data_IF_306109271515
#
_entry.id   IF_306109271515
#
_cell.length_a   1.000
_cell.length_b   1.000
_cell.length_c   1.000
_cell.angle_alpha   90.00
_cell.angle_beta   90.00
_cell.angle_gamma   90.00
#
_symmetry.space_group_name_H-M   'P 1'
#
loop_
_entity.id
_entity.type
_entity.pdbx_description
1 polymer ?
#
# COMPACT_ATOMS: atom_id res chain seq x y z
N UNK A 1 -15.40 22.91 8.86
CA UNK A 1 -14.98 21.64 8.89
C UNK A 1 -15.50 20.83 10.14
N UNK A 2 -16.14 19.47 9.72
CA UNK A 2 -17.41 19.22 10.35
C UNK A 2 -16.51 17.82 11.60
N UNK A 3 -16.97 18.48 13.30
CA UNK A 3 -16.89 17.62 14.03
C UNK A 3 -16.75 16.04 14.34
N UNK A 4 -16.89 15.37 13.00
CA UNK A 4 -16.80 14.59 13.54
C UNK A 4 -15.93 13.29 12.14
N UNK A 5 -15.33 14.35 11.67
CA UNK A 5 -14.42 14.13 10.46
C UNK A 5 -12.74 14.12 11.41
N UNK A 6 -12.93 15.22 12.14
CA UNK A 6 -11.59 15.09 13.23
C UNK A 6 -11.85 13.65 14.14
N UNK A 7 -12.64 13.74 14.89
CA UNK A 7 -12.69 12.49 15.56
C UNK A 7 -12.23 11.33 14.70
N UNK A 8 -12.21 10.85 13.74
CA UNK A 8 -12.40 9.36 12.53
C UNK A 8 -10.97 9.86 12.85
N UNK A 9 -9.95 11.06 11.91
CA UNK A 9 -8.98 11.22 11.51
C UNK A 9 -8.06 11.23 12.76
N UNK A 10 -8.07 11.18 14.07
CA UNK A 10 -7.42 10.90 15.26
C UNK A 10 -7.19 9.33 15.53
N UNK A 11 -8.84 8.66 15.82
CA UNK A 11 -8.38 7.61 15.61
C UNK A 11 -7.40 6.74 14.51
N UNK A 12 -7.40 7.46 13.70
CA UNK A 12 -6.76 6.75 12.58
C UNK A 12 -5.12 6.80 12.90
N UNK A 13 -4.84 8.59 13.01
CA UNK A 13 -3.46 8.47 13.81
C UNK A 13 -2.84 7.81 14.69
N UNK A 14 -3.84 7.38 15.95
CA UNK A 14 -3.46 6.57 17.05
C UNK A 14 -2.86 5.10 16.68
N UNK A 15 -4.19 4.56 15.88
CA UNK A 15 -4.04 3.18 15.55
C UNK A 15 -3.24 2.50 14.44
N UNK A 16 -2.56 3.75 13.64
CA UNK A 16 -1.60 3.37 12.84
C UNK A 16 -0.14 3.56 13.19
N UNK A 17 0.08 4.70 14.41
CA UNK A 17 1.16 4.67 15.21
C UNK A 17 1.10 3.25 15.79
N UNK A 18 0.06 2.83 16.25
CA UNK A 18 0.33 1.62 17.32
C UNK A 18 0.56 0.46 16.22
N UNK A 19 0.13 0.23 15.42
CA UNK A 19 0.53 -1.00 14.53
C UNK A 19 2.10 -0.78 14.06
N UNK A 20 2.65 0.02 13.57
CA UNK A 20 4.16 0.94 13.17
C UNK A 20 5.28 0.66 14.72
N UNK A 21 4.27 0.67 15.89
CA UNK A 21 5.00 0.50 17.00
C UNK A 21 5.09 -1.57 17.16
N UNK A 22 4.38 -1.86 16.81
CA UNK A 22 3.89 -3.45 16.71
C UNK A 22 4.32 -4.67 15.52
N UNK A 23 5.38 -5.34 15.98
CA UNK A 23 6.41 -6.25 14.29
C UNK A 23 5.25 -7.08 14.04
N UNK A 24 4.18 -7.88 14.95
CA UNK A 24 3.04 -8.51 14.38
C UNK A 24 1.80 -8.17 13.91
N UNK A 25 1.28 -7.13 14.24
CA UNK A 25 0.23 -6.26 13.58
C UNK A 25 1.05 -5.48 11.88
N UNK A 26 2.19 -5.57 12.10
CA UNK A 26 2.37 -5.62 10.84
C UNK A 26 2.64 -6.32 9.85
N UNK A 27 2.99 -7.51 10.38
CA UNK A 27 3.26 -8.54 9.31
C UNK A 27 1.77 -9.10 8.97
N UNK A 28 0.92 -9.11 10.15
CA UNK A 28 0.12 -9.85 9.84
C UNK A 28 -1.34 -8.32 8.42
N UNK A 29 -0.82 -7.56 8.36
CA UNK A 29 -1.04 -6.65 7.44
C UNK A 29 -0.67 -6.79 6.37
N UNK A 30 0.51 -7.61 6.30
CA UNK A 30 1.17 -7.55 5.07
C UNK A 30 0.64 -8.73 4.43
N UNK A 31 0.33 -9.92 5.66
CA UNK A 31 -0.15 -11.55 4.78
C UNK A 31 -1.57 -11.36 4.17
N UNK A 32 -2.55 -10.28 4.87
CA UNK A 32 -3.55 -10.36 4.72
C UNK A 32 -3.73 -9.71 2.85
N UNK A 33 -3.09 -8.56 3.09
CA UNK A 33 -2.38 -7.71 1.66
C UNK A 33 -3.01 -9.12 0.29
N UNK A 34 -1.76 -9.80 0.48
CA UNK A 34 -1.00 -11.20 -0.49
C UNK A 34 -2.50 -12.13 -0.53
N UNK A 35 -2.92 -12.31 0.55
CA UNK A 35 -4.50 -13.31 0.63
C UNK A 35 -5.05 -12.74 -0.46
N UNK A 36 -5.46 -11.33 -0.04
CA UNK A 36 -7.03 -10.77 -0.86
C UNK A 36 -6.36 -10.48 -2.40
N UNK A 37 -5.42 -9.86 -2.60
CA UNK A 37 -4.92 -10.05 -3.88
C UNK A 37 -4.55 -10.95 -4.94
N UNK A 38 -4.27 -11.86 -4.19
CA UNK A 38 -4.59 -13.30 -5.26
C UNK A 38 -5.90 -13.57 -5.72
N UNK A 39 -6.72 -13.11 -4.40
CA UNK A 39 -8.47 -13.49 -5.36
C UNK A 39 -8.47 -12.22 -6.54
N UNK A 40 -7.89 -11.67 -6.80
CA UNK A 40 -8.03 -11.04 -8.11
C UNK A 40 -6.85 -11.17 -9.32
N UNK A 41 -6.43 -12.19 -8.94
CA UNK A 41 -5.41 -13.03 -9.63
C UNK A 41 -6.55 -13.76 -10.94
N UNK A 42 -5.95 -13.51 -12.46
CA UNK A 42 -7.26 -13.79 -13.64
C UNK A 42 -8.19 -13.20 -13.87
N UNK A 43 -8.55 -11.93 -13.73
CA UNK A 43 -9.28 -11.09 -14.36
C UNK A 43 -8.47 -9.87 -15.05
N UNK A 44 -9.28 -9.71 -16.15
CA UNK A 44 -8.39 -9.05 -17.30
C UNK A 44 -8.36 -7.67 -16.94
N UNK A 45 -7.41 -6.93 -16.67
CA UNK A 45 -6.62 -5.60 -16.27
C UNK A 45 -6.15 -5.26 -14.62
N UNK A 46 -6.02 -6.81 -14.09
CA UNK A 46 -5.59 -6.68 -12.46
C UNK A 46 -4.44 -7.52 -12.30
N UNK A 47 -3.64 -7.86 -13.65
CA UNK A 47 -2.34 -8.41 -12.91
C UNK A 47 -1.55 -7.80 -13.19
N UNK A 48 -1.17 -6.32 -13.66
CA UNK A 48 -0.55 -5.16 -13.53
C UNK A 48 -0.30 -4.87 -11.61
N UNK A 49 -1.55 -4.55 -11.48
CA UNK A 49 -1.35 -4.25 -10.37
C UNK A 49 -1.57 -5.32 -9.43
N UNK A 50 -1.38 -6.71 -9.71
CA UNK A 50 -0.57 -7.67 -8.52
C UNK A 50 0.73 -7.55 -8.68
N UNK A 51 1.41 -7.17 -9.80
CA UNK A 51 3.12 -6.33 -10.02
C UNK A 51 3.42 -5.81 -9.07
N UNK A 52 2.49 -4.55 -8.73
CA UNK A 52 2.84 -3.70 -7.56
C UNK A 52 2.26 -3.74 -6.54
N UNK A 53 1.44 -4.58 -6.26
CA UNK A 53 1.06 -4.80 -4.79
C UNK A 53 2.31 -5.15 -4.08
N UNK A 54 2.62 -6.79 -5.40
CA UNK A 54 4.02 -7.57 -5.03
C UNK A 54 5.40 -6.65 -4.94
N UNK A 55 5.38 -5.65 -5.64
CA UNK A 55 6.89 -5.10 -5.67
C UNK A 55 6.84 -4.02 -4.58
N UNK A 56 5.76 -3.34 -4.14
CA UNK A 56 5.32 -2.85 -2.69
C UNK A 56 5.70 -3.38 -1.68
N UNK A 57 5.08 -4.69 -1.72
CA UNK A 57 5.20 -5.55 -0.27
C UNK A 57 6.93 -6.22 -0.10
N UNK A 58 7.65 -6.11 -1.27
CA UNK A 58 8.87 -6.32 -1.21
C UNK A 58 9.81 -4.71 -0.54
N UNK A 59 9.29 -3.90 -1.51
CA UNK A 59 9.95 -3.06 -0.97
C UNK A 59 9.84 -2.53 0.46
N UNK A 60 9.03 -2.69 1.27
CA UNK A 60 8.75 -2.14 2.51
C UNK A 60 9.38 -3.42 3.08
N UNK A 61 9.53 -4.50 2.76
CA UNK A 61 10.10 -5.48 3.85
C UNK A 61 11.59 -5.41 3.67
N UNK A 62 12.23 -5.00 2.89
CA UNK A 62 13.72 -4.15 2.74
C UNK A 62 14.33 -2.97 3.11
N UNK A 63 13.48 -2.28 3.01
CA UNK A 63 13.66 -1.19 3.57
C UNK A 63 13.25 -1.13 5.30
N UNK A 64 12.21 -1.73 5.87
CA UNK A 64 12.36 -2.64 7.26
C UNK A 64 13.39 -3.14 7.54
N UNK A 65 13.93 -4.06 6.90
CA UNK A 65 15.56 -4.84 7.06
C UNK A 65 16.35 -3.90 7.13
N UNK A 66 16.43 -2.80 6.49
CA UNK A 66 17.26 -1.86 6.77
C UNK A 66 18.59 -2.56 5.43
N UNK A 67 18.35 -3.14 4.64
CA UNK A 67 18.73 -3.49 3.37
C UNK A 67 18.93 -2.54 1.99
N UNK A 68 17.42 -1.91 1.71
CA UNK A 68 17.74 -1.04 0.53
C UNK A 68 17.06 0.40 1.53
N UNK A 69 17.84 1.30 0.92
CA UNK A 69 17.77 2.93 1.68
C UNK A 69 17.71 3.51 0.82
N UNK A 70 18.03 3.10 -0.40
CA UNK A 70 17.74 4.83 -1.99
C UNK A 70 16.36 4.72 -2.44
N UNK A 71 15.49 5.22 -1.45
CA UNK A 71 13.89 5.87 -1.54
C UNK A 71 13.81 6.67 -0.37
N UNK A 72 13.15 7.84 -1.32
CA UNK A 72 12.69 8.80 -0.30
C UNK A 72 12.18 8.20 0.60
N UNK A 73 11.73 9.14 1.76
CA UNK A 73 10.77 8.60 3.21
C UNK A 73 9.25 8.96 2.81
N UNK A 74 8.95 9.91 1.57
CA UNK A 74 7.89 9.92 1.33
C UNK A 74 7.41 9.01 0.04
N UNK A 75 8.45 8.38 -0.47
CA UNK A 75 7.35 7.20 -1.55
C UNK A 75 7.58 6.02 -0.41
N UNK A 76 7.97 6.23 0.49
CA UNK A 76 7.51 4.84 1.55
C UNK A 76 6.60 4.86 2.02
N UNK A 77 6.21 6.20 2.62
CA UNK A 77 4.59 6.38 3.19
C UNK A 77 3.83 6.48 2.21
N UNK A 78 3.66 6.82 1.02
CA UNK A 78 2.79 6.45 0.15
C UNK A 78 2.74 4.89 -0.16
N UNK A 79 3.39 4.25 -0.72
CA UNK A 79 3.51 2.85 -0.44
C UNK A 79 2.86 1.95 0.57
N UNK A 80 3.27 2.15 1.54
CA UNK A 80 3.05 1.71 2.50
C UNK A 80 0.93 2.25 2.46
N UNK A 81 0.42 3.44 2.80
CA UNK A 81 -0.86 3.83 2.53
C UNK A 81 -1.33 3.28 1.75
N UNK A 82 -1.11 2.97 0.48
CA UNK A 82 -1.56 1.84 -1.22
C UNK A 82 -1.83 0.66 -0.74
N UNK A 83 -0.85 -0.20 0.45
CA UNK A 83 -0.99 -1.49 0.63
C UNK A 83 -2.26 -1.31 1.61
N UNK A 84 -2.25 -0.29 2.57
CA UNK A 84 -3.39 -0.66 3.73
C UNK A 84 -4.55 -0.67 3.10
N UNK A 85 -4.58 0.56 2.43
CA UNK A 85 -5.40 0.70 1.32
C UNK A 85 -6.56 -0.37 0.63
N UNK A 86 -5.55 -1.28 0.37
CA UNK A 86 -5.77 -2.62 -0.48
C UNK A 86 -5.79 -3.67 0.24
N UNK A 87 -5.26 -4.05 1.55
CA UNK A 87 -5.81 -4.90 2.31
C UNK A 87 -7.39 -4.92 3.16
N UNK A 88 -7.08 -3.30 3.55
CA UNK A 88 -8.67 -3.31 4.56
C UNK A 88 -8.92 -1.98 4.22
N UNK A 89 -10.12 -2.13 3.18
CA UNK A 89 -10.95 -0.99 3.83
C UNK A 89 -11.63 -0.39 4.59
N UNK A 90 -10.90 -0.58 5.88
CA UNK A 90 -11.90 -0.83 6.79
C UNK A 90 -12.36 0.88 7.56
N UNK A 91 -11.40 1.84 6.45
CA UNK A 91 -11.88 3.39 6.55
C UNK A 91 -12.29 3.46 5.27
N UNK A 92 -12.72 2.73 4.61
CA UNK A 92 -13.98 2.91 3.64
C UNK A 92 -15.31 4.20 4.62
N UNK A 93 -14.89 5.13 5.01
CA UNK A 93 -15.88 6.12 4.51
C UNK A 93 -17.22 5.66 4.75
N UNK A 94 -17.87 6.48 6.27
CA UNK A 94 -18.89 5.95 7.21
C UNK A 94 -20.50 6.34 5.93
N UNK A 95 -19.55 7.69 4.63
CA UNK A 95 -20.39 8.50 4.50
C UNK A 95 -20.67 9.02 2.92
N UNK A 96 -19.47 8.67 2.06
CA UNK A 96 -19.27 8.95 0.98
C UNK A 96 -19.37 7.84 -0.09
N UNK A 97 -20.12 7.69 -1.53
CA UNK A 97 -20.39 6.70 -2.37
C UNK A 97 -21.68 5.54 -2.10
N UNK A 98 -23.06 5.98 -1.79
CA UNK A 98 -23.70 5.08 -2.34
C UNK A 98 -24.19 5.42 -3.53
N UNK A 99 -22.98 4.95 -4.74
CA UNK A 99 -23.26 4.97 -6.12
C UNK A 99 -21.83 4.97 -7.08
N UNK A 100 -20.53 4.61 -6.34
CA UNK A 100 -19.61 4.06 -7.80
C UNK A 100 -18.85 2.99 -7.36
N UNK A 101 -18.70 1.79 -8.14
CA UNK A 101 -18.17 0.82 -7.50
C UNK A 101 -16.76 0.62 -7.81
N UNK A 102 -16.34 -0.35 -7.25
CA UNK A 102 -15.18 -1.36 -7.36
C UNK A 102 -14.01 -0.92 -8.24
N UNK A 103 -13.48 0.29 -9.51
CA UNK A 103 -12.82 1.08 -9.53
C UNK A 103 -11.80 1.37 -8.90
N UNK A 104 -11.92 1.93 -6.92
CA UNK A 104 -11.10 2.77 -6.71
C UNK A 104 -9.82 1.91 -6.18
N UNK A 105 -10.23 0.67 -5.95
CA UNK A 105 -8.89 -0.05 -5.44
C UNK A 105 -7.40 -0.36 -6.13
N UNK A 106 -7.80 -0.49 -7.48
CA UNK A 106 -6.89 -0.58 -8.33
C UNK A 106 -6.30 0.65 -9.01
N UNK A 107 -7.04 1.69 -8.76
CA UNK A 107 -6.72 3.31 -9.34
C UNK A 107 -5.33 3.47 -8.40
N UNK A 108 -5.83 3.19 -6.99
CA UNK A 108 -4.96 3.80 -6.01
C UNK A 108 -3.90 2.96 -6.03
N UNK A 109 -3.55 1.65 -6.56
CA UNK A 109 -2.17 1.29 -6.75
C UNK A 109 -1.13 1.78 -7.98
N UNK A 110 -2.24 1.58 -9.08
CA UNK A 110 -1.86 2.26 -10.30
C UNK A 110 -1.26 3.35 -10.04
N UNK A 111 -2.09 4.60 -9.60
CA UNK A 111 -1.75 5.69 -9.37
C UNK A 111 -0.21 5.74 -8.66
N UNK A 112 -0.15 5.13 -7.73
CA UNK A 112 0.99 5.15 -6.77
C UNK A 112 1.88 4.77 -7.37
N UNK A 113 1.93 3.76 -8.24
CA UNK A 113 3.10 3.05 -9.19
C UNK A 113 3.61 3.48 -9.82
N UNK A 114 2.35 4.49 -10.88
CA UNK A 114 2.37 5.51 -11.84
C UNK A 114 3.73 6.76 -11.43
N UNK A 115 3.51 7.43 -10.35
CA UNK A 115 3.86 8.73 -9.46
C UNK A 115 5.02 8.30 -9.36
N UNK A 116 5.49 6.95 -8.80
CA UNK A 116 6.74 6.22 -7.86
C UNK A 116 7.45 5.66 -8.84
N UNK A 117 7.42 5.87 -10.32
CA UNK A 117 7.72 4.64 -11.12
C UNK A 117 9.44 4.37 -11.24
N UNK A 118 10.42 5.57 -11.00
CA UNK A 118 11.56 5.71 -11.05
C UNK A 118 12.55 4.77 -9.78
N UNK A 119 11.35 5.45 -8.83
CA UNK A 119 12.11 4.59 -7.66
C UNK A 119 11.41 3.08 -7.21
N UNK A 120 10.62 2.63 -7.96
CA UNK A 120 10.41 1.27 -7.98
C UNK A 120 11.19 0.67 -8.85
N UNK A 121 11.60 1.22 -10.14
CA UNK A 121 12.84 0.55 -10.90
C UNK A 121 13.99 0.78 -10.50
N UNK A 122 14.52 1.49 -9.88
CA UNK A 122 15.55 1.61 -8.83
C UNK A 122 15.85 0.35 -8.07
N UNK A 123 14.89 -0.08 -7.48
CA UNK A 123 14.02 -1.12 -6.38
C UNK A 123 14.43 -2.33 -6.96
N UNK A 124 13.72 -2.29 -8.02
CA UNK A 124 13.49 -3.50 -8.92
C UNK A 124 15.26 -3.91 -9.54
N UNK A 125 15.86 -3.14 -10.10
CA UNK A 125 17.77 -2.87 -10.41
C UNK A 125 18.49 -3.50 -9.29
N UNK A 126 18.01 -2.91 -8.32
CA UNK A 126 18.59 -3.30 -7.01
C UNK A 126 18.48 -4.55 -6.20
N UNK A 127 17.51 -5.19 -6.75
CA UNK A 127 16.21 -6.27 -6.05
C UNK A 127 17.15 -7.50 -7.37
N UNK A 128 17.12 -7.65 -8.36
CA UNK A 128 17.80 -8.13 -9.47
C UNK A 128 19.72 -8.20 -9.31
N UNK A 129 19.83 -7.46 -8.82
CA UNK A 129 21.11 -7.10 -9.05
C UNK A 129 22.17 -6.62 -10.37
N UNK A 130 21.20 -6.10 -11.36
CA UNK A 130 21.10 -5.94 -12.37
C UNK A 130 21.25 -4.01 -12.81
N UNK A 131 22.50 -3.85 -12.72
CA UNK A 131 22.23 -2.76 -13.29
C UNK A 131 21.72 -2.15 -14.71
N UNK A 132 20.78 -1.74 -15.64
CA UNK A 132 20.42 -1.88 -16.70
C UNK A 132 20.83 -0.10 -16.83
#
# INVERSE_FOLDING_TARGET
MNRMVKSVFKRMTKKAVSVMKNKDQMQEVSIESLKKGALYKGRKGMDDMWVDVKTFSRLVQEVKKGRYRDISKKSVVMIVGALLYFVSPIDAVPDLLAGIGLLDDVAVIGFVAGQLKSELEKFREWETGVRI
#
